data_IF_015393066918
#
_entry.id   IF_015393066918
#
_cell.length_a   1.000
_cell.length_b   1.000
_cell.length_c   1.000
_cell.angle_alpha   90.00
_cell.angle_beta   90.00
_cell.angle_gamma   90.00
#
_symmetry.space_group_name_H-M   'P 1'
#
loop_
_entity.id
_entity.type
_entity.pdbx_description
1 polymer ?
#
# COMPACT_ATOMS: atom_id res chain seq x y z
N UNK A 1 -12.34 7.26 -15.36
CA UNK A 1 -12.00 8.35 -15.23
C UNK A 1 -12.52 9.01 -13.32
N UNK A 2 -13.87 9.19 -13.11
CA UNK A 2 -14.66 9.81 -11.99
C UNK A 2 -14.10 8.70 -10.87
N UNK A 3 -14.52 7.38 -11.22
CA UNK A 3 -14.52 6.27 -10.28
C UNK A 3 -13.58 6.35 -9.93
N UNK A 4 -12.30 5.98 -10.88
CA UNK A 4 -11.14 5.16 -10.72
C UNK A 4 -10.40 6.37 -9.51
N UNK A 5 -10.44 7.79 -10.09
CA UNK A 5 -9.97 9.00 -9.25
C UNK A 5 -10.56 9.04 -7.88
N UNK A 6 -11.72 8.50 -7.32
CA UNK A 6 -12.31 8.36 -6.46
C UNK A 6 -11.65 6.95 -5.24
N UNK A 7 -11.80 5.99 -6.28
CA UNK A 7 -10.87 4.90 -5.68
C UNK A 7 -9.38 4.76 -5.14
N UNK A 8 -8.96 5.94 -6.14
CA UNK A 8 -7.26 6.15 -6.43
C UNK A 8 -7.31 7.39 -4.79
N UNK A 9 -8.04 8.33 -4.58
CA UNK A 9 -8.37 9.07 -3.19
C UNK A 9 -8.76 8.27 -2.00
N UNK A 10 -9.23 7.28 -2.35
CA UNK A 10 -10.05 6.42 -1.24
C UNK A 10 -8.75 5.47 -0.52
N UNK A 11 -8.01 5.12 -1.48
CA UNK A 11 -6.94 4.45 -1.01
C UNK A 11 -5.68 4.97 -0.06
N UNK A 12 -5.59 6.66 -0.62
CA UNK A 12 -4.99 7.26 -0.20
C UNK A 12 -5.26 7.83 0.74
N UNK A 13 -6.41 7.76 1.22
CA UNK A 13 -7.16 8.94 2.40
C UNK A 13 -6.74 7.20 3.60
N UNK A 14 -6.93 5.55 3.06
CA UNK A 14 -6.79 4.65 4.29
C UNK A 14 -5.57 4.56 4.65
N UNK A 15 -4.65 4.59 3.63
CA UNK A 15 -2.79 4.33 4.26
C UNK A 15 -2.53 5.46 5.04
N UNK A 16 -3.03 6.93 4.66
CA UNK A 16 -3.01 8.02 5.62
C UNK A 16 -3.45 7.52 7.32
N UNK A 17 -4.78 7.31 6.89
CA UNK A 17 -5.45 7.24 8.39
C UNK A 17 -4.54 6.12 8.97
N UNK A 18 -4.01 4.88 8.87
CA UNK A 18 -3.53 3.74 9.23
C UNK A 18 -2.07 4.66 9.83
N UNK A 19 -1.17 5.27 9.11
CA UNK A 19 -0.21 5.58 9.20
C UNK A 19 -0.25 6.29 10.41
N UNK A 20 -0.85 7.63 10.07
CA UNK A 20 -1.41 8.57 11.12
C UNK A 20 -1.83 7.62 12.66
N UNK A 21 -2.57 6.94 12.67
CA UNK A 21 -2.81 6.07 14.29
C UNK A 21 -1.69 5.49 14.69
N UNK A 22 -0.97 4.33 13.67
CA UNK A 22 -0.59 3.62 14.28
C UNK A 22 0.96 3.63 14.28
N UNK A 23 1.66 4.76 13.42
CA UNK A 23 2.89 5.34 13.34
C UNK A 23 3.36 6.63 13.82
N UNK A 24 1.85 7.32 13.96
CA UNK A 24 1.90 8.78 14.34
C UNK A 24 2.72 10.19 13.23
N UNK A 25 2.45 9.51 11.74
CA UNK A 25 2.41 10.02 10.70
C UNK A 25 2.17 10.68 10.32
N UNK A 26 2.08 12.23 10.10
CA UNK A 26 1.04 12.90 9.41
C UNK A 26 1.39 13.48 8.22
N UNK A 27 1.57 13.05 6.99
CA UNK A 27 1.81 13.40 5.64
C UNK A 27 0.55 13.20 4.25
N UNK A 28 0.65 14.23 3.98
CA UNK A 28 -0.03 14.56 2.48
C UNK A 28 0.49 13.59 1.60
N UNK A 29 1.30 12.85 1.34
CA UNK A 29 1.58 12.02 0.50
C UNK A 29 3.06 10.98 1.15
N UNK A 30 2.62 9.59 1.39
CA UNK A 30 2.80 8.91 1.66
C UNK A 30 3.83 8.36 0.53
N UNK A 31 5.09 8.35 1.34
CA UNK A 31 6.24 7.72 -0.32
C UNK A 31 7.44 6.95 0.64
N UNK A 32 8.18 6.46 -0.14
CA UNK A 32 9.47 5.48 0.92
C UNK A 32 10.04 6.62 1.31
N UNK A 33 10.39 7.36 1.18
CA UNK A 33 11.14 8.64 2.07
C UNK A 33 10.71 8.81 3.73
N UNK A 34 9.35 8.01 3.85
CA UNK A 34 9.02 8.02 5.57
C UNK A 34 9.85 6.79 6.08
N UNK A 35 10.51 5.97 5.14
CA UNK A 35 11.38 4.66 5.88
C UNK A 35 13.18 5.09 5.61
N UNK A 36 13.50 6.52 5.30
CA UNK A 36 15.54 6.54 4.97
C UNK A 36 15.50 6.32 6.15
N UNK A 37 16.70 5.38 5.44
CA UNK A 37 18.19 5.42 6.92
C UNK A 37 17.81 3.90 7.39
N UNK A 38 16.65 3.31 6.99
CA UNK A 38 15.85 1.78 7.72
C UNK A 38 16.69 0.75 7.22
N UNK A 39 16.40 -0.45 7.62
CA UNK A 39 16.27 -1.76 7.19
C UNK A 39 14.86 -1.97 5.83
N UNK A 40 14.14 -1.43 6.57
CA UNK A 40 12.58 -1.32 6.16
C UNK A 40 12.33 -0.16 4.55
N UNK A 41 13.41 0.29 4.62
CA UNK A 41 13.60 1.11 3.38
C UNK A 41 14.19 0.12 1.85
N UNK A 42 15.12 -0.56 2.53
CA UNK A 42 15.67 -1.59 1.21
C UNK A 42 14.79 -2.59 1.50
N UNK A 43 13.68 -3.13 2.17
CA UNK A 43 12.82 -3.74 1.36
C UNK A 43 11.84 -3.42 0.61
N UNK A 44 11.17 -1.93 0.90
CA UNK A 44 10.36 -1.35 0.31
C UNK A 44 10.91 -0.86 -1.32
N UNK A 45 12.53 -0.64 -1.24
CA UNK A 45 12.85 -0.53 -2.60
C UNK A 45 12.73 -1.65 -3.50
N UNK A 46 13.47 -2.91 -3.13
CA UNK A 46 13.24 -4.27 -3.55
C UNK A 46 12.05 -4.40 -4.50
N UNK A 47 10.89 -4.23 -3.80
CA UNK A 47 9.55 -4.67 -4.11
C UNK A 47 8.85 -3.05 -5.03
N UNK A 48 9.50 -1.67 -4.95
CA UNK A 48 9.20 -0.78 -5.85
C UNK A 48 9.91 -1.63 -7.26
N UNK A 49 11.17 -1.54 -7.18
CA UNK A 49 12.05 -2.39 -8.04
C UNK A 49 11.03 -3.79 -9.33
N UNK A 50 10.96 -4.02 -8.15
CA UNK A 50 9.73 -5.25 -8.65
C UNK A 50 8.88 -4.86 -9.96
N UNK A 51 7.97 -3.91 -9.07
CA UNK A 51 6.59 -3.28 -9.93
C UNK A 51 7.29 -2.41 -10.78
N UNK A 52 8.06 -2.24 -10.40
CA UNK A 52 8.91 -0.78 -11.74
C UNK A 52 9.29 -1.65 -13.04
N UNK A 53 9.69 -3.20 -12.64
CA UNK A 53 10.25 -4.22 -13.69
C UNK A 53 8.84 -5.17 -14.39
N UNK A 54 7.97 -4.46 -14.06
CA UNK A 54 6.20 -5.03 -14.35
C UNK A 54 6.15 -6.31 -13.43
N UNK A 55 6.77 -6.58 -12.40
CA UNK A 55 6.28 -8.13 -11.42
C UNK A 55 5.56 -7.21 -10.62
N UNK A 56 4.41 -6.83 -10.34
CA UNK A 56 3.44 -6.80 -9.57
C UNK A 56 3.24 -7.92 -8.77
N UNK A 57 2.41 -8.73 -9.14
CA UNK A 57 2.08 -10.18 -8.40
C UNK A 57 3.24 -10.66 -7.64
N UNK A 58 4.39 -10.59 -8.36
CA UNK A 58 5.16 -11.46 -7.36
C UNK A 58 5.98 -10.49 -6.35
N UNK A 59 5.98 -8.84 -6.86
CA UNK A 59 6.33 -8.17 -5.54
C UNK A 59 4.85 -7.99 -4.48
N UNK A 60 3.93 -7.74 -4.61
CA UNK A 60 2.75 -8.37 -3.76
C UNK A 60 3.08 -9.53 -3.13
N UNK A 61 3.31 -11.07 -3.89
CA UNK A 61 3.25 -12.39 -3.02
C UNK A 61 4.58 -12.20 -1.98
N UNK A 62 5.45 -11.45 -2.41
CA UNK A 62 6.91 -11.43 -1.47
C UNK A 62 6.18 -10.41 -0.10
N UNK A 63 5.42 -9.42 -0.62
CA UNK A 63 4.91 -8.33 0.52
C UNK A 63 4.36 -9.50 1.35
N UNK A 64 3.49 -10.40 0.95
CA UNK A 64 2.92 -11.42 1.94
C UNK A 64 3.81 -12.38 2.74
N UNK A 65 4.44 -12.62 1.94
CA UNK A 65 5.64 -13.51 3.41
C UNK A 65 6.74 -12.44 4.08
N UNK A 66 6.71 -11.26 3.38
CA UNK A 66 7.54 -10.02 4.59
C UNK A 66 6.47 -10.10 5.74
N UNK A 67 5.13 -10.22 5.59
CA UNK A 67 4.40 -9.45 6.76
C UNK A 67 3.17 -10.96 7.42
N UNK A 68 4.40 -11.83 6.84
CA UNK A 68 4.02 -13.10 7.69
C UNK A 68 4.12 -13.18 9.49
N UNK A 69 4.75 -12.30 9.81
CA UNK A 69 5.43 -12.47 11.36
C UNK A 69 4.29 -11.36 12.15
N UNK A 70 3.96 -10.45 10.92
CA UNK A 70 3.07 -9.34 11.79
C UNK A 70 4.08 -8.86 12.81
N UNK A 71 5.33 -7.96 12.26
CA UNK A 71 5.69 -7.15 12.39
C UNK A 71 4.97 -5.59 12.33
N UNK A 72 5.28 -4.79 13.22
CA UNK A 72 4.71 -3.14 12.89
C UNK A 72 5.43 -2.48 11.78
N UNK A 73 6.59 -3.13 11.77
CA UNK A 73 7.62 -2.07 10.42
C UNK A 73 7.31 -3.03 8.92
N UNK A 74 6.87 -3.97 9.07
CA UNK A 74 6.21 -4.59 8.02
C UNK A 74 4.88 -3.88 7.77
N UNK A 75 4.23 -3.71 8.37
CA UNK A 75 2.54 -2.95 8.15
C UNK A 75 2.93 -1.52 7.38
N UNK A 76 4.04 -0.70 8.32
CA UNK A 76 4.30 0.47 7.17
C UNK A 76 5.14 0.30 5.94
N UNK A 77 5.97 -1.17 5.50
CA UNK A 77 6.54 -1.06 4.05
C UNK A 77 4.82 -1.44 3.12
N UNK A 78 4.47 -2.40 3.79
CA UNK A 78 2.93 -2.97 2.95
C UNK A 78 2.49 -1.44 3.02
N UNK A 79 1.79 -0.33 3.98
CA UNK A 79 1.12 0.92 3.84
C UNK A 79 1.90 1.58 2.49
N UNK A 80 3.40 1.83 2.82
CA UNK A 80 4.03 2.14 1.65
C UNK A 80 4.12 2.03 0.44
N UNK A 81 4.23 0.22 0.10
CA UNK A 81 3.86 0.04 -1.50
C UNK A 81 2.11 -0.41 -1.73
N UNK A 82 1.18 -0.29 -1.02
CA UNK A 82 0.07 -0.06 -1.75
C UNK A 82 -0.31 2.08 -2.08
N UNK A 83 0.23 2.46 -1.72
CA UNK A 83 0.40 3.81 -1.61
C UNK A 83 1.13 3.76 -3.00
N UNK A 84 2.48 3.21 -3.13
CA UNK A 84 3.24 3.05 -4.43
C UNK A 84 2.44 2.65 -5.43
N UNK A 85 1.74 1.42 -5.42
CA UNK A 85 1.21 1.17 -6.26
C UNK A 85 -0.15 1.91 -6.91
N UNK A 86 -0.33 3.06 -5.34
CA UNK A 86 -1.77 3.48 -6.01
C UNK A 86 -1.22 4.94 -6.89
N UNK A 87 -0.16 5.14 -6.78
CA UNK A 87 0.66 6.28 -7.88
C UNK A 87 0.75 5.69 -9.52
N UNK A 88 0.38 4.65 -9.70
CA UNK A 88 0.77 3.73 -10.97
C UNK A 88 -0.33 4.43 -11.93
N UNK A 89 -0.37 4.51 -12.69
CA UNK A 89 -1.81 4.93 -14.00
C UNK A 89 -2.24 3.21 -14.48
N UNK A 90 -3.95 3.37 -14.38
CA UNK A 90 -4.33 2.53 -14.46
C UNK A 90 -3.83 1.42 -15.72
N UNK A 91 -3.64 2.21 -16.51
CA UNK A 91 -3.06 1.40 -17.91
C UNK A 91 -1.84 0.59 -17.55
N UNK A 92 -0.37 1.28 -16.58
CA UNK A 92 0.18 0.84 -16.52
C UNK A 92 0.06 -0.82 -15.46
N UNK A 93 -1.19 -0.61 -14.69
CA UNK A 93 -1.65 -1.82 -13.64
C UNK A 93 -2.24 -3.07 -14.80
N UNK A 94 -2.92 -2.17 -15.53
CA UNK A 94 -3.63 -3.59 -16.32
C UNK A 94 -2.69 -4.20 -17.62
N UNK A 95 -1.56 -3.62 -17.64
CA UNK A 95 -0.70 -4.19 -18.75
C UNK A 95 -0.15 -5.14 -18.05
N UNK A 96 0.11 -4.89 -16.76
CA UNK A 96 0.80 -5.93 -15.54
C UNK A 96 -0.04 -7.18 -15.30
N UNK A 97 -1.45 -7.13 -15.38
CA UNK A 97 -2.17 -8.09 -14.77
C UNK A 97 -2.68 -7.65 -13.69
N UNK A 98 -2.76 -6.31 -13.17
CA UNK A 98 -3.58 -6.05 -11.76
C UNK A 98 -4.31 -4.92 -12.20
N UNK A 99 -4.64 -4.02 -11.02
CA UNK A 99 -6.12 -3.15 -11.07
C UNK A 99 -5.85 -2.23 -10.10
N UNK A 100 -6.48 -1.40 -10.19
CA UNK A 100 -6.68 -0.50 -8.70
C UNK A 100 -7.67 -0.93 -7.57
N UNK A 101 -8.48 -1.80 -8.33
CA UNK A 101 -9.59 -2.74 -6.89
C UNK A 101 -8.69 -3.96 -6.32
N UNK A 102 -7.54 -4.15 -7.44
CA UNK A 102 -6.95 -5.16 -6.69
C UNK A 102 -6.13 -4.31 -5.57
N UNK A 103 -5.27 -3.72 -6.25
CA UNK A 103 -4.50 -1.92 -5.21
C UNK A 103 -5.49 -2.01 -3.21
N UNK A 104 -6.69 -1.86 -3.95
CA UNK A 104 -7.49 -1.48 -2.94
C UNK A 104 -7.75 -2.94 -1.78
N UNK A 105 -8.06 -4.16 -2.79
CA UNK A 105 -8.47 -5.05 -2.10
C UNK A 105 -6.93 -5.66 -1.04
N UNK A 106 -6.05 -5.72 -1.63
CA UNK A 106 -4.95 -5.93 -0.44
C UNK A 106 -4.55 -5.04 0.14
N UNK A 107 -4.81 -3.79 -0.11
CA UNK A 107 -4.09 -2.66 1.61
C UNK A 107 -5.95 -3.14 2.23
N UNK A 108 -6.84 -3.46 2.03
CA UNK A 108 -7.85 -4.28 2.72
C UNK A 108 -7.76 -5.60 3.65
N UNK A 109 -7.07 -6.06 2.78
CA UNK A 109 -6.57 -7.27 3.27
C UNK A 109 -5.35 -7.61 4.33
N UNK A 110 -4.36 -6.52 3.70
CA UNK A 110 -3.24 -6.60 4.94
C UNK A 110 -3.45 -5.42 6.13
N UNK A 111 -4.84 -4.96 6.26
CA UNK A 111 -5.18 -3.93 7.35
C UNK A 111 -5.90 -5.04 8.10
N UNK A 112 -6.83 -6.25 7.83
CA UNK A 112 -7.41 -6.87 8.30
C UNK A 112 -6.25 -7.32 8.97
N UNK A 113 -5.47 -8.09 8.03
CA UNK A 113 -3.96 -9.11 8.47
C UNK A 113 -3.43 -8.48 10.45
N UNK A 114 -3.55 -7.37 10.38
CA UNK A 114 -2.93 -7.03 11.11
C UNK A 114 -4.04 -5.95 12.13
N UNK A 115 -5.38 -6.27 12.27
CA UNK A 115 -6.32 -5.96 13.06
C UNK A 115 -6.61 -4.42 12.92
N UNK A 116 -6.06 -3.12 12.05
CA UNK A 116 -6.57 -2.24 11.56
C UNK A 116 -7.12 -2.14 10.57
N UNK A 117 -8.05 -2.98 10.24
CA UNK A 117 -9.03 -2.87 9.21
C UNK A 117 -10.24 -1.65 9.56
N UNK A 118 -10.92 -1.64 11.10
CA UNK A 118 -12.04 -0.61 11.59
C UNK A 118 -11.14 0.76 11.19
N UNK A 119 -9.93 1.28 10.56
CA UNK A 119 -9.63 2.29 10.70
C UNK A 119 -9.73 2.32 8.65
N UNK A 120 -9.77 1.46 8.43
CA UNK A 120 -9.84 1.16 6.89
C UNK A 120 -11.03 1.18 6.10
N UNK A 121 -11.76 0.48 6.85
CA UNK A 121 -13.17 0.40 6.80
C UNK A 121 -14.12 1.02 6.86
N UNK A 122 -14.04 2.42 7.76
CA UNK A 122 -14.55 3.43 7.71
C UNK A 122 -14.68 4.38 6.87
N UNK A 123 -13.56 4.10 5.87
CA UNK A 123 -14.23 4.69 4.43
C UNK A 123 -15.21 4.21 3.29
N UNK A 124 -15.22 2.84 3.92
CA UNK A 124 -16.08 2.37 2.50
C UNK A 124 -17.72 3.05 2.82
N UNK A 125 -17.65 3.41 3.78
CA UNK A 125 -18.89 3.91 4.09
C UNK A 125 -19.22 5.24 3.81
N UNK A 126 -18.51 6.17 3.52
CA UNK A 126 -18.02 7.75 3.44
C UNK A 126 -18.51 7.88 1.66
#
# INVERSE_FOLDING_TARGET
MFEQDYVMRLINEMVRAVLKIIFNIDTASPSAELLKDSEEEQTLDELIDMVDAGFINEAENRLYDITEERKKQDLEVALLFYSYLNNQSDEYLEEHGFSRDEVKSGLMDISKRYGVDGFVDAFLYM
#
